data_IF_341893088200
#
_entry.id   IF_341893088200
#
_cell.length_a   1.000
_cell.length_b   1.000
_cell.length_c   1.000
_cell.angle_alpha   90.00
_cell.angle_beta   90.00
_cell.angle_gamma   90.00
#
_symmetry.space_group_name_H-M   'P 1'
#
loop_
_entity.id
_entity.type
_entity.pdbx_description
1 polymer ?
#
# COMPACT_ATOMS: atom_id res chain seq x y z
N UNK A 1 17.77 -1.74 5.45
CA UNK A 1 16.48 -0.64 4.96
C UNK A 1 15.24 -1.40 4.65
N UNK A 2 14.49 -1.09 4.74
CA UNK A 2 13.58 -1.87 4.45
C UNK A 2 13.06 -1.47 2.83
N UNK A 3 12.37 -2.83 2.64
CA UNK A 3 11.96 -2.23 0.88
C UNK A 3 10.61 -2.02 0.77
N UNK A 4 9.79 -1.04 0.29
CA UNK A 4 8.32 -0.76 0.66
C UNK A 4 7.41 -0.38 -0.36
N UNK A 5 6.74 -0.87 -0.69
CA UNK A 5 5.84 -0.52 -2.19
C UNK A 5 4.87 -0.69 -1.57
N UNK A 6 4.39 0.37 -2.47
CA UNK A 6 2.55 0.81 -2.41
C UNK A 6 2.03 0.60 -3.39
N UNK A 7 0.93 -0.17 -3.31
CA UNK A 7 0.08 -0.74 -4.40
C UNK A 7 -1.13 -0.08 -4.04
N UNK A 8 -1.87 1.48 -4.95
CA UNK A 8 -2.69 2.34 -4.79
C UNK A 8 -3.31 2.46 -6.02
N UNK A 9 -3.92 3.50 -6.02
CA UNK A 9 -5.10 4.33 -7.35
C UNK A 9 -4.34 5.74 -7.06
N UNK A 10 -4.37 6.95 -7.65
CA UNK A 10 -3.38 8.38 -7.55
C UNK A 10 -4.46 9.20 -7.05
N UNK A 11 -5.40 8.86 -7.67
CA UNK A 11 -6.75 9.41 -7.24
C UNK A 11 -7.89 9.15 -5.44
N UNK A 12 -7.14 7.92 -5.11
CA UNK A 12 -7.47 7.21 -3.73
C UNK A 12 -7.41 8.49 -2.54
N UNK A 13 -8.31 9.31 -1.83
CA UNK A 13 -7.79 9.39 -0.56
C UNK A 13 -7.34 8.73 0.09
N UNK A 14 -7.53 7.23 0.29
CA UNK A 14 -6.99 6.72 1.52
C UNK A 14 -5.43 6.58 1.34
N UNK A 15 -5.15 6.48 -0.36
CA UNK A 15 -3.71 5.82 -0.63
C UNK A 15 -3.46 7.23 -0.38
N UNK A 16 -3.63 8.33 -0.74
CA UNK A 16 -3.08 9.79 -0.24
C UNK A 16 -2.25 9.86 1.43
N UNK A 17 -3.21 9.82 2.04
CA UNK A 17 -3.06 9.93 3.15
C UNK A 17 -2.03 8.39 3.66
N UNK A 18 -1.60 7.28 3.40
CA UNK A 18 -0.41 6.81 3.14
C UNK A 18 1.04 7.60 2.66
N UNK A 19 0.57 8.25 1.77
CA UNK A 19 2.00 8.73 0.54
C UNK A 19 2.29 10.01 1.60
N UNK A 20 1.28 10.43 2.00
CA UNK A 20 1.43 11.80 2.92
C UNK A 20 2.51 11.18 4.36
N UNK A 21 1.95 10.06 4.54
CA UNK A 21 2.73 9.13 5.92
C UNK A 21 4.09 9.23 5.69
N UNK A 22 4.16 8.64 4.77
CA UNK A 22 5.63 7.80 3.89
C UNK A 22 6.33 9.04 4.28
N UNK A 23 5.85 10.06 3.17
CA UNK A 23 7.01 11.67 2.93
C UNK A 23 7.03 12.42 4.04
N UNK A 24 6.24 12.46 5.43
CA UNK A 24 6.34 12.67 6.53
C UNK A 24 7.53 11.78 7.32
N UNK A 25 7.51 10.70 7.24
CA UNK A 25 8.55 9.83 7.79
C UNK A 25 9.51 9.61 7.59
N UNK A 26 9.98 10.37 5.96
CA UNK A 26 11.12 10.54 5.44
C UNK A 26 11.37 9.31 4.75
N UNK A 27 10.40 8.24 4.56
CA UNK A 27 11.00 6.72 3.76
C UNK A 27 11.18 6.92 2.59
N UNK A 28 11.66 6.03 1.60
CA UNK A 28 11.57 5.87 0.19
C UNK A 28 10.58 4.65 0.25
N UNK A 29 10.04 4.50 -1.06
CA UNK A 29 8.66 4.16 -1.51
C UNK A 29 8.76 3.79 -2.54
N UNK A 30 8.15 2.35 -3.34
CA UNK A 30 8.05 2.79 -4.79
C UNK A 30 6.33 2.72 -4.85
N UNK A 31 5.99 2.96 -5.69
CA UNK A 31 4.45 3.55 -5.72
C UNK A 31 4.07 2.14 -7.12
N UNK A 32 3.28 1.66 -6.60
CA UNK A 32 2.87 1.13 -8.35
C UNK A 32 1.14 1.64 -8.28
N UNK A 33 0.88 1.83 -9.29
CA UNK A 33 -0.98 2.02 -10.12
C UNK A 33 -1.32 1.09 -10.34
N UNK A 34 -2.27 0.18 -9.52
CA UNK A 34 -2.70 -0.97 -10.07
C UNK A 34 -4.29 -0.25 -10.70
N UNK A 35 -5.13 -1.41 -11.32
CA UNK A 35 -6.27 -0.83 -12.39
C UNK A 35 -7.54 -0.79 -11.22
N UNK A 36 -8.39 -0.30 -11.78
CA UNK A 36 -9.73 0.11 -10.94
C UNK A 36 -10.75 -0.86 -11.32
N UNK A 37 -10.22 -2.11 -11.77
CA UNK A 37 -11.20 -2.99 -12.47
C UNK A 37 -10.02 -4.41 -11.90
N UNK A 38 -11.32 -4.96 -10.82
CA UNK A 38 -11.16 -6.28 -10.21
C UNK A 38 -10.68 -7.17 -10.64
N UNK A 39 -11.13 -7.42 -12.10
CA UNK A 39 -10.95 -8.00 -13.33
C UNK A 39 -9.45 -8.80 -13.10
N UNK A 40 -8.89 -7.23 -13.59
CA UNK A 40 -7.74 -7.10 -14.12
C UNK A 40 -6.57 -8.34 -13.05
N UNK A 41 -5.25 -9.07 -13.88
CA UNK A 41 -5.03 -10.26 -13.41
C UNK A 41 -4.01 -9.35 -12.36
N UNK A 42 -3.68 -7.99 -12.30
CA UNK A 42 -2.92 -7.60 -11.36
C UNK A 42 -3.37 -7.11 -10.40
N UNK A 43 -4.76 -7.17 -9.97
CA UNK A 43 -5.70 -6.84 -9.38
C UNK A 43 -5.96 -8.12 -8.29
N UNK A 44 -6.43 -9.22 -9.19
CA UNK A 44 -6.51 -10.67 -8.60
C UNK A 44 -5.12 -11.00 -7.80
N UNK A 45 -4.22 -11.02 -8.13
CA UNK A 45 -2.80 -11.71 -7.78
C UNK A 45 -2.65 -10.73 -6.37
N UNK A 46 -3.19 -9.12 -6.32
CA UNK A 46 -2.77 -8.39 -5.31
C UNK A 46 -3.68 -9.00 -4.06
N UNK A 47 -5.07 -9.11 -4.42
CA UNK A 47 -5.97 -9.51 -3.91
C UNK A 47 -5.42 -11.05 -3.22
N UNK A 48 -5.35 -11.91 -3.89
CA UNK A 48 -4.40 -13.15 -3.59
C UNK A 48 -3.66 -13.50 -2.57
N UNK A 49 -2.26 -12.83 -2.75
CA UNK A 49 -0.85 -12.25 -2.38
C UNK A 49 -1.10 -11.39 -0.89
N UNK A 50 -2.32 -10.88 -0.65
CA UNK A 50 -2.25 -9.66 0.34
C UNK A 50 -3.35 -10.00 1.35
N UNK A 51 -4.46 -10.69 0.79
CA UNK A 51 -5.77 -11.18 1.36
C UNK A 51 -7.24 -9.67 1.52
N UNK A 52 -6.35 -8.56 1.05
CA UNK A 52 -7.23 -7.44 1.06
C UNK A 52 -7.93 -7.11 -0.53
N UNK A 53 -9.04 -7.00 -0.59
CA UNK A 53 -9.38 -6.93 -1.72
C UNK A 53 -9.47 -5.56 -2.47
N UNK A 54 -9.18 -4.63 -1.28
CA UNK A 54 -9.02 -2.65 -1.68
C UNK A 54 -7.62 -2.51 -1.79
N UNK A 55 -7.04 -1.09 -1.98
CA UNK A 55 -6.02 -0.19 -2.05
C UNK A 55 -6.46 0.77 -0.67
N UNK A 56 -5.79 1.26 -0.30
CA UNK A 56 -3.93 1.33 -0.13
C UNK A 56 -3.76 -0.04 0.09
N UNK A 57 -2.48 -1.04 -0.38
CA UNK A 57 -1.89 -1.92 0.46
C UNK A 57 -0.30 -1.78 0.10
N UNK A 58 0.23 -2.33 1.03
CA UNK A 58 2.03 -1.84 1.36
C UNK A 58 2.58 -2.95 1.54
N UNK A 59 3.45 -3.27 0.61
CA UNK A 59 4.52 -4.44 0.59
C UNK A 59 6.00 -3.86 1.67
N UNK A 60 6.03 -4.44 3.08
CA UNK A 60 6.98 -4.34 3.28
C UNK A 60 8.25 -5.68 3.54
N UNK A 61 9.46 -5.79 3.15
CA UNK A 61 9.91 -6.87 3.03
C UNK A 61 9.07 -8.38 3.15
N UNK A 62 8.07 -8.10 2.13
CA UNK A 62 7.42 -9.30 1.39
C UNK A 62 6.11 -9.48 2.45
N UNK A 63 5.73 -8.54 3.78
CA UNK A 63 4.58 -8.83 4.47
C UNK A 63 3.65 -7.26 3.58
N UNK A 64 2.48 -8.18 3.71
CA UNK A 64 1.11 -7.30 2.85
C UNK A 64 0.56 -7.04 4.26
N UNK A 65 0.45 -4.96 3.89
CA UNK A 65 -0.59 -4.90 5.29
C UNK A 65 -1.72 -4.13 4.33
N UNK A 66 -2.92 -3.97 4.88
CA UNK A 66 -3.89 -3.37 3.83
C UNK A 66 -4.43 -2.53 5.09
N UNK A 67 -5.26 -1.72 3.97
CA UNK A 67 -6.01 -0.49 4.99
C UNK A 67 -5.02 0.65 4.94
N UNK A 68 -5.72 1.93 5.06
CA UNK A 68 -4.90 2.90 5.45
C UNK A 68 -4.64 3.26 7.02
N UNK A 69 -5.48 3.24 7.54
CA UNK A 69 -5.57 2.83 9.41
C UNK A 69 -4.42 1.96 9.72
N UNK A 70 -4.70 0.81 9.20
CA UNK A 70 -3.15 -0.38 9.72
C UNK A 70 -2.25 -0.05 9.19
N UNK A 71 -1.91 0.67 7.73
CA UNK A 71 -0.85 1.12 6.94
C UNK A 71 0.17 1.72 8.07
N UNK A 72 -0.45 3.11 8.54
CA UNK A 72 -0.23 4.20 9.11
C UNK A 72 0.01 3.48 10.45
N UNK A 73 -0.59 3.04 11.37
CA UNK A 73 -0.06 2.26 12.66
C UNK A 73 1.31 1.80 12.25
N UNK A 74 1.33 0.70 11.61
CA UNK A 74 2.50 0.13 11.03
C UNK A 74 3.48 0.21 10.79
N UNK A 75 3.21 1.83 10.58
CA UNK A 75 4.29 2.61 9.85
C UNK A 75 5.26 2.91 11.38
N UNK A 76 4.33 3.69 11.77
CA UNK A 76 4.43 4.47 13.12
C UNK A 76 5.44 3.30 14.17
N UNK A 77 4.21 2.20 14.10
CA UNK A 77 5.31 1.32 15.17
C UNK A 77 6.63 0.90 14.98
N UNK A 78 6.72 0.37 13.26
CA UNK A 78 8.24 0.06 13.00
C UNK A 78 9.40 0.39 12.71
N UNK A 79 9.12 2.13 11.95
CA UNK A 79 9.83 3.10 11.99
C UNK A 79 9.60 4.52 12.13
#
# INVERSE_FOLDING_TARGET
MASITLFQFEQCPFCAKVRAKLDEMGLEYEKVNVSYDREDPQRKELLEKSGVPTVPVINVDGKYIGESSEIIKYLEENF
#
